data_IF_673482439433
#
_entry.id   IF_673482439433
#
_cell.length_a   1.000
_cell.length_b   1.000
_cell.length_c   1.000
_cell.angle_alpha   90.00
_cell.angle_beta   90.00
_cell.angle_gamma   90.00
#
_symmetry.space_group_name_H-M   'P 1'
#
loop_
_entity.id
_entity.type
_entity.pdbx_description
1 polymer ?
#
# COMPACT_ATOMS: atom_id res chain seq x y z
N UNK A 1 -5.20 2.31 -32.27
CA UNK A 1 -5.80 1.74 -31.48
C UNK A 1 -5.49 0.89 -30.12
N UNK A 2 -5.13 0.01 -31.05
CA UNK A 2 -4.21 -1.68 -30.04
C UNK A 2 -3.11 -1.06 -29.33
N UNK A 3 -2.34 -0.17 -30.21
CA UNK A 3 -1.08 0.70 -29.39
C UNK A 3 -1.26 1.09 -27.63
N UNK A 4 -2.35 1.76 -27.48
CA UNK A 4 -2.74 2.57 -26.76
C UNK A 4 -3.04 1.99 -25.38
N UNK A 5 -3.85 0.62 -26.03
CA UNK A 5 -4.38 -0.40 -24.90
C UNK A 5 -3.73 -1.06 -23.93
N UNK A 6 -2.01 -1.72 -24.72
CA UNK A 6 -1.16 -1.75 -24.39
C UNK A 6 -0.45 -1.01 -23.31
N UNK A 7 0.03 -0.11 -24.00
CA UNK A 7 0.33 0.90 -23.12
C UNK A 7 -0.34 1.39 -22.07
N UNK A 8 -1.61 1.57 -21.68
CA UNK A 8 -2.40 2.21 -20.61
C UNK A 8 -2.29 0.55 -19.42
N UNK A 9 -2.40 -0.35 -20.02
CA UNK A 9 -2.30 -2.03 -19.10
C UNK A 9 -1.24 -1.99 -18.46
N UNK A 10 0.26 -1.19 -19.44
CA UNK A 10 1.26 -1.30 -18.33
C UNK A 10 1.28 -0.10 -17.46
N UNK A 11 0.88 1.37 -17.84
CA UNK A 11 0.79 2.03 -17.22
C UNK A 11 0.16 1.47 -15.82
N UNK A 12 -1.07 1.21 -15.98
CA UNK A 12 -1.79 0.62 -14.68
C UNK A 12 -1.14 -0.58 -13.88
N UNK A 13 -0.28 -1.21 -14.69
CA UNK A 13 0.55 -2.46 -13.90
C UNK A 13 1.82 -1.32 -12.63
N UNK A 14 2.64 -0.53 -13.47
CA UNK A 14 3.36 0.06 -12.48
C UNK A 14 2.43 0.82 -11.94
N UNK A 15 1.24 1.64 -12.00
CA UNK A 15 0.71 2.60 -11.25
C UNK A 15 0.02 1.71 -9.97
N UNK A 16 -0.31 0.05 -9.67
CA UNK A 16 -0.43 -0.68 -8.84
C UNK A 16 0.55 -0.73 -7.86
N UNK A 17 1.94 -1.03 -8.83
CA UNK A 17 3.12 -1.37 -7.89
C UNK A 17 3.17 -0.68 -6.95
N UNK A 18 3.10 0.64 -7.53
CA UNK A 18 4.13 2.27 -6.98
C UNK A 18 3.09 2.77 -6.05
N UNK A 19 1.80 2.55 -6.43
CA UNK A 19 0.87 2.70 -5.50
C UNK A 19 1.11 1.89 -3.91
N UNK A 20 1.24 0.20 -3.58
CA UNK A 20 1.20 0.02 -3.03
C UNK A 20 2.76 0.11 -2.63
N UNK A 21 3.73 0.36 -2.70
CA UNK A 21 5.28 0.51 -2.49
C UNK A 21 5.03 1.87 -1.63
N UNK A 22 4.57 2.93 -2.47
CA UNK A 22 4.53 4.47 -1.76
C UNK A 22 3.95 4.92 -0.72
N UNK A 23 2.20 3.89 -0.88
CA UNK A 23 1.37 3.93 0.56
C UNK A 23 2.28 3.03 1.24
N UNK A 24 2.27 1.95 1.24
CA UNK A 24 2.73 0.85 2.21
C UNK A 24 4.02 1.65 2.70
N UNK A 25 5.05 2.02 2.38
CA UNK A 25 6.50 2.57 2.72
C UNK A 25 6.31 4.16 3.91
N UNK A 26 5.26 4.85 3.14
CA UNK A 26 5.15 6.50 3.58
C UNK A 26 3.90 6.10 4.52
N UNK A 27 2.97 5.36 4.82
CA UNK A 27 2.42 4.95 5.79
C UNK A 27 2.98 4.42 6.86
N UNK A 28 3.78 3.27 6.64
CA UNK A 28 4.96 2.53 7.87
C UNK A 28 5.60 3.72 8.45
N UNK A 29 6.51 4.73 7.58
CA UNK A 29 7.42 6.34 8.29
C UNK A 29 6.32 6.54 8.98
N UNK A 30 5.32 7.09 8.53
CA UNK A 30 4.33 7.89 8.98
C UNK A 30 3.82 7.58 10.58
N UNK A 31 3.62 6.00 10.43
CA UNK A 31 3.18 5.55 11.88
C UNK A 31 4.11 5.69 13.38
N UNK A 32 5.68 5.27 12.53
CA UNK A 32 6.58 4.94 13.22
C UNK A 32 7.23 6.05 13.92
N UNK A 33 7.10 7.33 12.82
CA UNK A 33 7.20 8.69 13.47
C UNK A 33 6.33 8.96 14.52
N UNK A 34 4.80 8.84 14.75
CA UNK A 34 3.87 8.97 15.47
C UNK A 34 4.23 8.20 16.42
N UNK A 35 4.75 6.88 16.48
CA UNK A 35 5.05 5.75 17.95
C UNK A 35 5.83 6.38 18.28
N UNK A 36 7.17 6.96 17.62
CA UNK A 36 8.95 7.31 18.14
C UNK A 36 8.51 8.69 18.95
N UNK A 37 7.89 9.82 18.07
CA UNK A 37 7.95 11.20 18.54
C UNK A 37 6.64 11.78 19.45
N UNK A 38 5.43 11.09 18.85
CA UNK A 38 4.11 11.95 19.28
C UNK A 38 3.66 10.94 20.83
N UNK A 39 3.84 9.83 20.62
CA UNK A 39 3.34 8.70 21.44
C UNK A 39 4.45 9.16 22.92
N UNK A 40 3.45 9.10 24.21
CA UNK A 40 4.94 8.96 25.41
C UNK A 40 5.02 7.57 25.32
N UNK A 41 6.16 7.06 26.17
CA UNK A 41 6.54 5.43 25.78
C UNK A 41 5.48 4.43 26.94
N UNK A 42 5.09 5.22 27.52
CA UNK A 42 3.80 5.06 28.25
C UNK A 42 2.41 4.32 27.85
N UNK A 43 2.20 5.27 27.09
CA UNK A 43 0.95 4.60 26.29
C UNK A 43 0.87 3.99 25.12
N UNK A 44 2.14 3.22 24.95
CA UNK A 44 2.16 2.76 23.30
C UNK A 44 1.21 2.00 23.21
N UNK A 45 0.42 0.80 24.06
CA UNK A 45 0.14 -0.30 23.94
C UNK A 45 -1.53 0.18 23.82
N UNK A 46 -1.98 1.54 24.44
CA UNK A 46 -3.17 2.17 24.59
C UNK A 46 -3.62 2.70 22.90
N UNK A 47 -2.57 3.74 22.43
CA UNK A 47 -2.34 3.85 21.40
C UNK A 47 -2.27 3.15 20.01
N UNK A 48 -1.79 1.58 20.28
CA UNK A 48 -1.69 0.87 19.35
C UNK A 48 -3.15 0.32 18.56
N UNK A 49 -4.16 0.52 19.67
CA UNK A 49 -5.44 0.29 18.98
C UNK A 49 -6.16 1.20 18.06
N UNK A 50 -5.82 2.46 18.29
CA UNK A 50 -6.20 3.60 17.51
C UNK A 50 -5.47 3.21 16.27
N UNK A 51 -3.85 3.13 16.60
CA UNK A 51 -3.31 2.81 14.93
C UNK A 51 -3.57 1.64 14.22
N UNK A 52 -3.98 0.74 14.89
CA UNK A 52 -4.35 -0.44 13.84
C UNK A 52 -5.83 -0.18 12.85
N UNK A 53 -6.57 0.59 13.95
CA UNK A 53 -7.70 0.57 12.99
C UNK A 53 -7.59 1.83 11.77
N UNK A 54 -6.43 2.45 11.91
CA UNK A 54 -6.04 2.96 10.41
C UNK A 54 -5.16 2.23 9.55
N UNK A 55 -3.66 1.48 10.00
CA UNK A 55 -3.08 0.79 9.41
C UNK A 55 -3.51 -0.42 8.62
N UNK A 56 -5.12 -0.88 9.37
CA UNK A 56 -5.68 -1.99 8.98
C UNK A 56 -5.89 -1.77 7.38
N UNK A 57 -6.56 -0.76 7.31
CA UNK A 57 -7.46 -0.49 5.66
C UNK A 57 -6.09 -0.35 4.89
N UNK A 58 -5.37 0.79 4.88
CA UNK A 58 -4.31 1.01 4.77
C UNK A 58 -3.53 -0.26 3.73
N UNK A 59 -2.89 -0.87 4.71
CA UNK A 59 -2.32 -2.17 3.99
C UNK A 59 -3.13 -3.50 3.56
N UNK A 60 -4.62 -3.31 3.69
CA UNK A 60 -5.54 -4.05 3.19
C UNK A 60 -5.53 -3.36 1.52
N UNK A 61 -5.82 -2.09 1.48
CA UNK A 61 -5.69 -1.54 0.37
C UNK A 61 -4.32 -1.76 -0.86
N UNK A 62 -3.15 -1.76 -0.13
CA UNK A 62 -2.01 -2.15 -1.07
C UNK A 62 -1.60 -3.33 -1.00
N UNK A 63 -2.19 -4.86 0.07
CA UNK A 63 -2.29 -6.20 -0.63
C UNK A 63 -3.52 -6.03 -1.48
N UNK A 64 -5.07 -5.56 -1.42
CA UNK A 64 -5.62 -5.73 -2.82
C UNK A 64 -4.82 -4.81 -4.08
N UNK A 65 -4.65 -4.16 -4.22
CA UNK A 65 -3.63 -3.70 -5.23
C UNK A 65 -2.47 -4.70 -5.84
N UNK A 66 -1.39 -5.32 -4.80
CA UNK A 66 -0.85 -5.67 -5.34
C UNK A 66 -1.63 -7.33 -5.73
N UNK A 67 -2.83 -8.33 -5.44
CA UNK A 67 -3.54 -9.35 -5.70
C UNK A 67 -4.19 -8.91 -7.12
N UNK A 68 -4.14 -7.82 -7.16
CA UNK A 68 -4.85 -7.11 -8.45
C UNK A 68 -4.34 -7.48 -9.43
N UNK A 69 -2.94 -6.70 -9.21
CA UNK A 69 -1.92 -6.80 -10.47
C UNK A 69 -1.10 -8.36 -10.43
N UNK A 70 -1.59 -9.07 -9.46
CA UNK A 70 -0.89 -10.52 -9.52
C UNK A 70 -1.27 -11.33 -10.26
N UNK A 71 -2.95 -11.04 -10.52
CA UNK A 71 -3.89 -12.15 -10.67
C UNK A 71 -4.32 -11.83 -12.27
N UNK A 72 -4.33 -10.23 -12.81
CA UNK A 72 -4.79 -9.93 -13.61
C UNK A 72 -3.78 -9.77 -14.72
N UNK A 73 -2.22 -9.47 -14.21
CA UNK A 73 -1.11 -9.03 -15.30
C UNK A 73 0.13 -10.63 -14.76
N UNK A 74 -0.39 -11.59 -14.34
CA UNK A 74 0.58 -12.73 -14.35
C UNK A 74 0.32 -13.06 -15.56
N UNK A 75 -1.01 -13.01 -16.36
CA UNK A 75 -1.40 -14.07 -17.59
C UNK A 75 -0.25 -13.65 -18.81
N UNK A 76 0.32 -12.72 -18.90
CA UNK A 76 1.03 -11.97 -19.99
C UNK A 76 2.50 -12.55 -19.41
N UNK A 77 2.78 -13.01 -18.52
CA UNK A 77 4.43 -13.62 -18.50
C UNK A 77 4.32 -14.42 -19.95
N UNK A 78 5.29 -13.69 -20.91
CA UNK A 78 5.81 -13.98 -22.26
C UNK A 78 4.95 -15.15 -22.86
#
# INVERSE_FOLDING_TARGET
MYIEKTLYKKAIRFGLLFYSIFAGVSGTITFAAFLLWVVPKEEIQDALLPIATLAIPLYVTCIISLLIRAKFFRKEDI
#
